data_IF_578868722385
#
_entry.id   IF_578868722385
#
_cell.length_a   1.000
_cell.length_b   1.000
_cell.length_c   1.000
_cell.angle_alpha   90.00
_cell.angle_beta   90.00
_cell.angle_gamma   90.00
#
_symmetry.space_group_name_H-M   'P 1'
#
loop_
_entity.id
_entity.type
_entity.pdbx_description
1 polymer ?
#
# COMPACT_ATOMS: atom_id res chain seq x y z
N UNK A 1 35.27 -16.50 -91.90
CA UNK A 1 33.35 -16.94 -91.97
C UNK A 1 33.27 -17.44 -90.84
N UNK A 2 33.12 -16.38 -89.59
CA UNK A 2 32.12 -17.28 -88.54
C UNK A 2 31.57 -15.84 -87.39
N UNK A 3 30.65 -15.67 -86.88
CA UNK A 3 29.79 -15.20 -86.74
C UNK A 3 30.17 -14.19 -85.48
N UNK A 4 29.11 -12.96 -84.77
CA UNK A 4 29.37 -12.18 -83.92
C UNK A 4 28.66 -13.03 -82.51
N UNK A 5 29.34 -12.69 -81.36
CA UNK A 5 28.07 -11.77 -80.67
C UNK A 5 28.41 -10.77 -79.01
N UNK A 6 27.89 -10.07 -78.92
CA UNK A 6 28.11 -8.84 -78.12
C UNK A 6 27.47 -9.29 -76.97
N UNK A 7 27.93 -8.88 -75.56
CA UNK A 7 27.05 -9.12 -74.49
C UNK A 7 27.43 -7.55 -73.92
N UNK A 8 26.67 -6.29 -73.08
CA UNK A 8 26.90 -5.29 -72.41
C UNK A 8 26.98 -4.87 -71.17
N UNK A 9 27.74 -3.63 -70.54
CA UNK A 9 27.04 -3.02 -69.56
C UNK A 9 26.26 -3.95 -68.11
N UNK A 10 26.92 -2.31 -66.57
CA UNK A 10 26.72 -1.88 -66.27
C UNK A 10 27.11 -2.10 -64.91
N UNK A 11 26.91 -0.94 -63.98
CA UNK A 11 28.20 -0.62 -63.26
C UNK A 11 28.05 -0.96 -61.10
N UNK A 12 28.92 -0.59 -60.58
CA UNK A 12 28.95 -0.80 -59.01
C UNK A 12 28.09 0.31 -58.58
N UNK A 13 27.15 0.19 -57.80
CA UNK A 13 26.25 0.89 -56.48
C UNK A 13 27.16 1.12 -55.43
N UNK A 14 27.49 2.17 -55.06
CA UNK A 14 27.83 2.60 -53.47
C UNK A 14 27.22 2.52 -52.95
N UNK A 15 27.14 1.90 -51.48
CA UNK A 15 25.94 1.98 -50.43
C UNK A 15 26.66 2.82 -48.89
N UNK A 16 26.20 3.91 -49.02
CA UNK A 16 26.30 4.88 -48.05
C UNK A 16 25.79 4.20 -46.72
N UNK A 17 26.10 3.67 -45.58
CA UNK A 17 26.09 3.04 -44.54
C UNK A 17 25.82 4.55 -43.99
N UNK A 18 24.44 5.01 -43.35
CA UNK A 18 24.47 5.95 -42.07
C UNK A 18 24.36 5.59 -41.34
N UNK A 19 25.64 6.07 -40.17
CA UNK A 19 25.09 5.54 -38.62
C UNK A 19 24.85 6.95 -37.84
N UNK A 20 23.75 6.28 -37.54
CA UNK A 20 23.19 7.01 -36.20
C UNK A 20 23.05 6.55 -34.57
N UNK A 21 23.98 7.26 -34.00
CA UNK A 21 24.53 7.03 -32.59
C UNK A 21 23.45 7.43 -31.86
N UNK A 22 22.67 6.79 -31.44
CA UNK A 22 21.69 7.21 -30.13
C UNK A 22 22.70 6.85 -28.82
N UNK A 23 22.80 7.84 -27.95
CA UNK A 23 22.94 7.82 -26.82
C UNK A 23 21.74 7.15 -25.65
N UNK A 24 21.50 5.82 -25.62
CA UNK A 24 20.35 5.25 -25.16
C UNK A 24 20.80 5.87 -23.95
N UNK A 25 20.90 6.79 -23.02
CA UNK A 25 21.19 6.57 -21.45
C UNK A 25 19.78 5.33 -20.83
N UNK A 26 20.58 4.31 -20.75
CA UNK A 26 19.98 3.22 -19.89
C UNK A 26 19.70 3.73 -18.32
N UNK A 27 18.47 4.72 -17.83
CA UNK A 27 18.00 4.69 -16.40
C UNK A 27 18.43 3.00 -15.76
N UNK A 28 19.35 2.87 -15.42
CA UNK A 28 19.48 2.09 -14.55
C UNK A 28 18.67 2.64 -12.91
N UNK A 29 17.51 1.65 -13.00
CA UNK A 29 17.12 1.80 -12.01
C UNK A 29 17.56 0.98 -10.77
N UNK A 30 18.08 0.91 -9.88
CA UNK A 30 18.92 -0.03 -9.20
C UNK A 30 17.14 -0.52 -8.85
N UNK A 31 17.07 -1.82 -8.95
CA UNK A 31 16.35 -2.42 -8.28
C UNK A 31 16.33 -2.53 -6.84
N UNK A 32 15.52 -1.77 -6.12
CA UNK A 32 15.42 -1.76 -4.66
C UNK A 32 15.21 -3.33 -4.12
N UNK A 33 16.04 -3.43 -2.99
CA UNK A 33 15.89 -5.30 -2.61
C UNK A 33 14.44 -4.88 -1.43
N UNK A 34 13.65 -5.57 -2.33
CA UNK A 34 12.56 -5.83 -1.72
C UNK A 34 12.49 -5.83 0.49
N UNK A 35 12.01 -4.78 1.31
CA UNK A 35 12.71 -4.89 2.17
C UNK A 35 12.03 -6.33 2.77
N UNK A 36 12.36 -6.76 3.57
CA UNK A 36 12.40 -8.10 4.44
C UNK A 36 11.14 -8.66 4.78
N UNK A 37 9.77 -8.07 4.81
CA UNK A 37 8.38 -7.83 4.93
C UNK A 37 7.75 -7.38 4.08
N UNK A 38 6.74 -7.94 3.14
CA UNK A 38 5.54 -7.28 2.53
C UNK A 38 4.50 -6.86 3.25
N UNK A 39 3.45 -5.99 3.24
CA UNK A 39 2.12 -5.66 3.65
C UNK A 39 1.48 -5.36 2.49
N UNK A 40 0.32 -5.74 2.44
CA UNK A 40 -0.82 -5.69 1.80
C UNK A 40 -2.40 -4.89 2.19
N UNK A 41 -2.76 -4.05 1.94
CA UNK A 41 -3.68 -3.57 2.20
C UNK A 41 -5.31 -3.81 1.19
N UNK A 42 -6.63 -4.42 1.49
CA UNK A 42 -7.01 -4.82 0.20
C UNK A 42 -8.25 -4.51 0.94
N UNK A 43 -9.41 -3.63 0.11
CA UNK A 43 -10.53 -2.75 0.06
C UNK A 43 -11.17 -4.07 -0.65
N UNK A 44 -12.30 -4.83 0.29
CA UNK A 44 -13.05 -6.38 0.03
C UNK A 44 -13.71 -6.13 -0.83
N UNK A 45 -13.77 -4.81 -1.39
CA UNK A 45 -14.83 -4.57 -2.17
C UNK A 45 -16.60 -5.27 -2.04
N UNK A 46 -16.92 -5.59 -0.82
CA UNK A 46 -18.86 -5.72 -0.55
C UNK A 46 -19.10 -4.16 -0.61
N UNK A 47 -18.97 -3.24 -0.28
CA UNK A 47 -19.39 -2.14 -0.32
C UNK A 47 -18.91 -0.89 -1.68
N UNK A 48 -19.63 0.22 -1.94
CA UNK A 48 -19.58 1.69 -2.89
C UNK A 48 -18.21 1.97 -1.88
N UNK A 49 -17.45 1.90 -0.62
CA UNK A 49 -17.11 2.61 0.41
C UNK A 49 -15.53 2.52 -0.16
N UNK A 50 -14.48 3.43 0.13
CA UNK A 50 -13.19 3.69 -0.78
C UNK A 50 -12.29 3.71 0.63
N UNK A 51 -11.17 3.35 0.73
CA UNK A 51 -10.42 3.55 1.88
C UNK A 51 -8.80 4.89 1.34
N UNK A 52 -8.88 4.99 2.07
CA UNK A 52 -7.04 6.28 2.31
C UNK A 52 -6.16 5.30 2.53
N UNK A 53 -5.34 6.14 2.14
CA UNK A 53 -3.84 4.74 2.34
C UNK A 53 -3.78 4.48 3.53
N UNK A 54 -3.62 3.22 4.05
CA UNK A 54 -3.19 2.28 5.16
C UNK A 54 -1.37 3.26 5.84
N UNK A 55 -2.14 3.74 6.89
CA UNK A 55 -0.93 3.78 7.75
C UNK A 55 -0.32 2.65 8.74
N UNK A 56 0.65 2.05 9.07
CA UNK A 56 0.86 1.12 9.88
C UNK A 56 1.69 1.21 10.73
N UNK A 57 2.41 0.82 11.36
CA UNK A 57 3.31 0.61 12.58
C UNK A 57 3.52 -0.98 12.89
N UNK A 58 5.08 -1.57 13.50
CA UNK A 58 5.03 -2.56 13.86
C UNK A 58 6.22 -1.71 15.19
N UNK A 59 5.50 -2.35 16.38
CA UNK A 59 5.69 -1.49 17.88
C UNK A 59 6.31 -2.52 18.99
N UNK A 60 6.30 -2.01 20.13
CA UNK A 60 6.57 -3.15 21.10
C UNK A 60 5.55 -2.68 22.49
N UNK A 61 4.44 -2.55 21.53
CA UNK A 61 2.92 -2.56 22.83
C UNK A 61 3.46 -0.74 23.80
N UNK A 62 4.10 -0.19 23.26
CA UNK A 62 4.19 1.31 23.56
C UNK A 62 3.71 2.38 23.13
N UNK A 63 3.04 2.22 21.76
CA UNK A 63 2.88 2.87 21.30
C UNK A 63 0.86 2.82 21.16
N UNK A 64 0.48 3.62 21.72
CA UNK A 64 -1.17 3.64 21.99
C UNK A 64 -1.70 4.70 20.83
N UNK A 65 -2.26 3.92 19.58
CA UNK A 65 -2.93 4.82 18.37
C UNK A 65 -3.96 5.53 19.06
N UNK A 66 -4.94 5.06 20.03
CA UNK A 66 -6.22 5.74 20.36
C UNK A 66 -7.11 4.93 21.68
N UNK A 67 -7.91 5.63 22.11
CA UNK A 67 -8.47 5.37 23.25
C UNK A 67 -9.96 5.44 23.13
N UNK A 68 -10.93 4.58 23.02
CA UNK A 68 -12.52 5.04 22.70
C UNK A 68 -12.80 5.85 23.55
N UNK A 69 -13.72 6.82 23.69
CA UNK A 69 -14.51 7.92 24.77
C UNK A 69 -12.95 9.11 24.64
N UNK A 70 -11.99 8.68 24.35
CA UNK A 70 -11.15 10.01 24.61
C UNK A 70 -10.93 10.78 22.93
N UNK A 71 -10.65 12.19 23.44
CA UNK A 71 -10.60 12.90 21.52
C UNK A 71 -9.22 12.25 21.18
N UNK A 72 -9.18 12.41 19.91
CA UNK A 72 -8.14 11.77 19.07
C UNK A 72 -6.77 12.69 19.21
N UNK A 73 -5.55 12.47 19.07
CA UNK A 73 -4.42 13.01 18.82
C UNK A 73 -4.60 13.64 17.07
N UNK A 74 -3.87 14.70 16.97
CA UNK A 74 -4.03 15.92 16.27
C UNK A 74 -3.69 15.13 14.58
N UNK A 75 -2.74 13.99 15.15
CA UNK A 75 -2.47 13.00 13.67
C UNK A 75 -3.45 12.08 13.66
N UNK A 76 -4.32 11.82 14.37
CA UNK A 76 -5.50 10.66 14.07
C UNK A 76 -6.74 11.60 13.49
N UNK A 77 -7.36 12.55 14.29
CA UNK A 77 -7.66 13.30 13.76
C UNK A 77 -7.56 14.01 12.24
N UNK A 78 -6.69 14.11 11.36
CA UNK A 78 -5.80 14.98 10.26
C UNK A 78 -6.06 13.63 9.58
N UNK A 79 -5.88 12.15 9.86
CA UNK A 79 -6.05 11.18 9.33
C UNK A 79 -7.18 10.73 8.99
N UNK A 80 -8.12 10.70 9.80
CA UNK A 80 -9.92 10.30 10.08
C UNK A 80 -10.60 11.43 8.91
N UNK A 81 -10.19 12.82 9.10
CA UNK A 81 -10.69 13.77 8.28
C UNK A 81 -10.04 13.63 6.92
N UNK A 82 -8.90 13.69 6.89
CA UNK A 82 -8.53 14.24 5.36
C UNK A 82 -7.84 12.99 4.85
N UNK A 83 -7.37 11.93 5.38
CA UNK A 83 -7.05 10.74 4.92
C UNK A 83 -5.22 10.98 4.82
N UNK A 84 -4.92 12.15 5.60
CA UNK A 84 -3.21 12.52 5.83
C UNK A 84 -2.47 11.98 6.70
N UNK A 85 -1.75 10.96 7.00
CA UNK A 85 -0.82 10.51 8.19
C UNK A 85 0.55 11.49 8.44
N UNK A 86 0.48 12.54 7.86
CA UNK A 86 1.68 13.05 7.60
C UNK A 86 2.38 13.33 9.37
N UNK A 87 0.89 13.85 9.85
CA UNK A 87 1.01 14.44 11.60
C UNK A 87 1.09 13.19 12.31
N UNK A 88 0.32 12.00 12.09
CA UNK A 88 0.68 10.31 12.96
C UNK A 88 1.97 9.94 12.96
N UNK A 89 2.38 10.20 11.45
CA UNK A 89 3.91 9.31 11.47
C UNK A 89 5.27 10.57 12.40
N UNK A 90 4.45 11.62 12.62
CA UNK A 90 5.01 12.92 13.44
C UNK A 90 4.93 12.02 14.72
N UNK A 91 3.69 11.99 15.19
CA UNK A 91 3.41 11.00 16.66
C UNK A 91 4.22 10.12 17.01
N UNK A 92 4.33 9.33 16.34
CA UNK A 92 4.58 7.75 16.19
C UNK A 92 6.13 7.83 16.39
N UNK A 93 6.69 8.75 14.83
CA UNK A 93 8.34 8.83 15.58
C UNK A 93 8.75 9.63 16.57
N UNK A 94 7.92 10.52 17.28
CA UNK A 94 8.34 11.16 18.56
C UNK A 94 7.64 10.07 20.05
N UNK A 95 6.96 9.44 19.86
CA UNK A 95 6.93 8.00 20.87
C UNK A 95 7.68 6.94 20.78
N UNK A 96 8.37 6.69 19.64
CA UNK A 96 9.04 5.30 18.78
C UNK A 96 10.45 5.10 20.02
N UNK A 97 10.41 3.79 20.68
CA UNK A 97 10.90 3.34 20.98
C UNK A 97 12.10 2.61 19.78
N UNK A 98 13.40 2.40 20.02
CA UNK A 98 14.70 1.79 19.50
C UNK A 98 14.18 0.34 18.84
N UNK A 99 14.40 0.86 17.38
CA UNK A 99 13.60 -0.83 16.82
C UNK A 99 11.73 -0.41 16.19
N UNK A 100 11.13 0.36 16.65
CA UNK A 100 9.83 0.40 16.01
C UNK A 100 9.93 0.96 14.43
N UNK A 101 8.83 0.74 14.06
CA UNK A 101 8.98 0.67 12.24
C UNK A 101 7.64 1.25 11.57
N UNK A 102 7.60 2.06 10.78
CA UNK A 102 6.57 2.16 10.39
C UNK A 102 6.25 2.39 8.76
N UNK A 103 5.18 2.38 7.91
CA UNK A 103 4.84 2.65 6.63
C UNK A 103 3.81 3.38 5.95
N UNK A 104 3.25 3.45 4.78
CA UNK A 104 2.39 3.65 4.43
C UNK A 104 1.86 2.90 2.82
N UNK A 105 0.87 2.11 3.02
CA UNK A 105 0.30 1.26 1.68
C UNK A 105 -0.21 2.02 0.65
N UNK A 106 0.32 2.45 -0.33
CA UNK A 106 -0.38 3.44 -0.85
C UNK A 106 -1.54 2.64 -2.12
N UNK A 107 -2.18 3.59 -2.24
CA UNK A 107 -2.96 3.09 -3.28
C UNK A 107 -2.33 2.54 -4.68
N UNK A 108 -2.77 1.15 -5.57
CA UNK A 108 -2.24 0.91 -6.70
C UNK A 108 -2.76 1.44 -7.60
N UNK A 109 -1.67 2.73 -8.18
CA UNK A 109 -2.46 3.62 -9.40
C UNK A 109 -3.08 4.81 -8.92
N UNK A 110 -4.43 4.62 -7.72
CA UNK A 110 -4.70 5.72 -7.12
C UNK A 110 -5.48 7.06 -8.07
N UNK A 111 -6.57 7.84 -7.80
CA UNK A 111 -7.31 8.74 -8.80
C UNK A 111 -5.89 10.03 -8.67
N UNK A 112 -5.81 10.40 -9.95
CA UNK A 112 -5.18 11.75 -10.01
C UNK A 112 -5.72 12.51 -9.57
N UNK A 113 -5.28 12.90 -8.35
CA UNK A 113 -5.18 14.30 -7.06
C UNK A 113 -5.54 14.07 -5.56
N UNK A 114 -6.14 12.32 -5.46
CA UNK A 114 -6.82 11.65 -4.40
C UNK A 114 -6.29 9.97 -4.08
N UNK A 115 -5.29 9.39 -3.44
CA UNK A 115 -3.99 8.09 -3.71
C UNK A 115 -5.35 7.75 -2.77
N UNK A 116 -6.57 6.92 -3.44
CA UNK A 116 -8.00 6.63 -2.65
C UNK A 116 -7.69 4.80 -2.77
N UNK A 117 -7.56 3.80 -2.31
CA UNK A 117 -8.10 2.26 -2.46
C UNK A 117 -9.53 1.79 -2.43
N UNK A 118 -10.13 1.80 -4.34
CA UNK A 118 -11.03 1.30 -4.25
C UNK A 118 -11.34 0.36 -3.94
N UNK A 119 -12.90 0.10 -3.43
CA UNK A 119 -13.37 -1.38 -3.46
C UNK A 119 -12.85 -2.43 -4.73
N UNK A 120 -12.22 -3.54 -4.00
CA UNK A 120 -11.26 -4.96 -4.51
C UNK A 120 -9.78 -4.44 -5.28
N UNK A 121 -9.27 -3.41 -4.54
CA UNK A 121 -8.04 -2.94 -5.13
C UNK A 121 -7.16 -3.05 -3.97
N UNK A 122 -6.14 -3.83 -4.28
CA UNK A 122 -5.24 -4.02 -3.26
C UNK A 122 -3.87 -3.14 -3.57
N UNK A 123 -3.17 -2.07 -2.17
CA UNK A 123 -2.10 -1.98 -1.97
C UNK A 123 -1.11 -2.81 -1.61
N UNK A 124 -0.05 -2.14 -1.82
CA UNK A 124 1.29 -2.92 -1.72
C UNK A 124 2.00 -1.87 -0.87
N UNK A 125 2.87 -2.18 0.59
CA UNK A 125 4.01 -1.69 1.03
C UNK A 125 5.33 -2.97 1.32
N UNK A 126 6.23 -2.59 1.07
CA UNK A 126 7.30 -3.33 2.41
C UNK A 126 8.58 -2.62 3.24
N UNK A 127 8.90 -3.19 4.09
CA UNK A 127 9.44 -2.59 5.02
C UNK A 127 10.91 -3.27 5.41
N UNK A 128 12.00 -3.10 5.62
CA UNK A 128 12.85 -3.94 6.34
C UNK A 128 12.83 -4.19 7.43
N UNK A 129 13.18 -5.46 8.30
CA UNK A 129 12.32 -5.34 9.48
C UNK A 129 14.21 -5.87 10.38
N UNK A 130 14.78 -5.34 11.14
CA UNK A 130 15.79 -5.08 11.61
C UNK A 130 16.25 -5.86 12.71
N UNK A 131 14.57 -6.03 13.79
CA UNK A 131 14.57 -6.77 14.95
C UNK A 131 13.42 -6.86 15.45
N UNK A 132 12.44 -7.83 14.58
CA UNK A 132 11.21 -8.16 14.56
C UNK A 132 10.38 -8.66 15.98
N UNK A 133 11.84 -9.32 16.67
CA UNK A 133 11.44 -9.45 18.33
C UNK A 133 11.43 -8.61 19.11
N UNK A 134 11.81 -7.33 19.09
CA UNK A 134 11.58 -6.53 19.48
C UNK A 134 10.36 -5.24 19.74
N UNK A 135 9.78 -5.56 18.52
CA UNK A 135 8.51 -4.64 18.17
C UNK A 135 7.16 -5.71 17.17
N UNK A 136 7.00 -6.26 18.42
CA UNK A 136 6.08 -7.92 18.16
C UNK A 136 4.97 -7.03 17.64
N UNK A 137 4.47 -6.24 17.79
CA UNK A 137 2.61 -5.39 17.42
C UNK A 137 2.96 -4.88 16.84
N UNK A 138 1.00 -4.86 15.84
CA UNK A 138 0.99 -4.12 14.48
C UNK A 138 -0.11 -3.44 15.04
N UNK A 139 -0.17 -1.86 14.35
CA UNK A 139 -1.02 -0.64 14.98
C UNK A 139 -1.68 -0.35 13.42
N UNK A 140 -2.60 -0.01 12.88
CA UNK A 140 -2.72 0.58 11.58
C UNK A 140 -3.94 1.54 11.87
N UNK A 141 -3.91 2.30 10.74
CA UNK A 141 -5.24 3.18 10.83
C UNK A 141 -5.28 4.00 9.16
N UNK A 142 -6.52 4.07 8.43
CA UNK A 142 -6.79 4.38 7.29
C UNK A 142 -8.68 4.78 7.62
N UNK A 143 -8.80 6.11 6.60
CA UNK A 143 -10.25 6.54 6.62
C UNK A 143 -10.52 5.74 5.79
N UNK A 144 -12.29 5.76 5.94
CA UNK A 144 -13.32 5.11 4.84
C UNK A 144 -13.99 6.45 4.74
N UNK A 145 -14.20 6.34 3.16
CA UNK A 145 -14.13 7.51 2.37
C UNK A 145 -15.28 6.91 1.63
N UNK A 146 -16.27 7.81 1.17
CA UNK A 146 -16.76 9.39 2.06
C UNK A 146 -17.12 9.09 3.26
N UNK A 147 -16.70 9.91 4.35
CA UNK A 147 -17.10 10.28 5.60
C UNK A 147 -16.67 11.63 6.29
N UNK A 148 -17.41 12.49 7.23
CA UNK A 148 -16.71 13.25 7.44
C UNK A 148 -15.62 12.57 8.83
N UNK A 149 -15.50 11.84 9.44
CA UNK A 149 -14.16 11.45 10.36
C UNK A 149 -14.59 10.13 10.55
N UNK A 150 -15.00 8.94 9.83
CA UNK A 150 -14.67 7.78 9.83
C UNK A 150 -13.39 7.20 9.63
N UNK A 151 -13.08 6.11 9.97
CA UNK A 151 -11.60 5.38 9.92
C UNK A 151 -12.01 3.94 10.50
N UNK A 152 -11.31 2.94 9.86
CA UNK A 152 -10.57 1.94 10.61
C UNK A 152 -9.30 2.08 11.26
N UNK A 153 -8.92 1.34 12.27
CA UNK A 153 -7.89 1.18 13.54
C UNK A 153 -7.93 0.00 13.99
N UNK A 154 -7.42 0.45 14.90
CA UNK A 154 -6.81 -1.18 16.60
C UNK A 154 -6.88 0.05 17.74
N UNK A 155 -7.79 0.01 18.61
CA UNK A 155 -7.45 0.83 19.92
C UNK A 155 -6.48 -0.29 21.11
N UNK A 156 -6.59 -1.19 20.77
CA UNK A 156 -5.23 -2.16 21.84
C UNK A 156 -4.32 -2.07 20.95
N UNK A 157 -3.39 -1.73 22.05
CA UNK A 157 -1.47 -1.52 20.97
C UNK A 157 -1.51 -3.10 21.04
N UNK A 158 -1.87 -4.06 21.87
CA UNK A 158 -1.40 -5.43 22.12
C UNK A 158 -1.95 -6.51 21.10
N UNK A 159 -2.75 -5.57 20.19
CA UNK A 159 -4.12 -6.98 19.83
C UNK A 159 -3.63 -7.57 18.70
N UNK A 160 -2.16 -7.28 17.96
CA UNK A 160 -2.11 -7.91 16.80
C UNK A 160 -0.90 -7.97 16.80
N UNK A 161 -0.23 -9.34 18.03
CA UNK A 161 0.71 -9.95 18.16
C UNK A 161 1.60 -10.27 16.70
N UNK A 162 2.00 -9.70 15.71
CA UNK A 162 2.12 -9.90 14.37
C UNK A 162 3.65 -10.97 14.54
N UNK A 163 4.62 -11.01 15.20
CA UNK A 163 5.97 -11.45 15.63
C UNK A 163 6.01 -12.30 17.04
N UNK A 164 6.64 -13.16 17.05
CA UNK A 164 6.61 -14.26 18.27
C UNK A 164 7.77 -13.51 19.04
N UNK A 165 8.28 -14.43 20.02
CA UNK A 165 9.68 -13.69 20.77
C UNK A 165 10.84 -14.08 20.37
N UNK A 166 10.84 -14.87 18.45
CA UNK A 166 12.59 -15.12 18.20
C UNK A 166 12.22 -14.35 16.75
N UNK A 167 10.89 -13.62 16.95
CA UNK A 167 11.16 -12.96 16.02
C UNK A 167 10.36 -13.13 14.35
N UNK A 168 10.15 -14.65 14.32
CA UNK A 168 8.97 -15.25 13.47
C UNK A 168 7.82 -14.83 13.06
N UNK A 169 7.37 -14.77 11.84
CA UNK A 169 5.54 -14.39 11.99
C UNK A 169 4.88 -15.38 12.74
N UNK A 170 4.02 -14.77 13.98
CA UNK A 170 3.07 -15.43 14.77
C UNK A 170 2.11 -15.91 14.13
N UNK A 171 2.28 -16.34 12.84
CA UNK A 171 1.02 -17.69 12.17
C UNK A 171 1.88 -18.93 11.79
N UNK A 172 1.28 -19.72 11.76
CA UNK A 172 2.08 -21.22 11.23
C UNK A 172 2.36 -21.02 9.44
N UNK A 173 1.54 -20.20 9.00
CA UNK A 173 1.70 -20.49 7.51
C UNK A 173 2.04 -19.40 7.09
N UNK A 174 3.50 -18.94 7.90
CA UNK A 174 3.88 -17.77 7.35
C UNK A 174 3.37 -16.23 7.04
N UNK A 175 2.18 -16.24 7.12
CA UNK A 175 1.37 -15.15 6.62
C UNK A 175 0.37 -14.64 7.87
N UNK A 176 0.58 -13.62 8.50
CA UNK A 176 -0.95 -12.76 9.83
C UNK A 176 -1.43 -12.68 8.64
N UNK A 177 -3.05 -12.27 8.90
CA UNK A 177 -4.07 -12.00 8.10
C UNK A 177 -4.55 -11.26 9.78
N UNK A 178 -5.12 -9.86 9.07
CA UNK A 178 -5.99 -9.03 9.87
C UNK A 178 -7.76 -8.99 8.64
N UNK A 179 -8.50 -9.28 9.40
CA UNK A 179 -9.77 -9.21 8.99
C UNK A 179 -10.56 -7.96 9.90
N UNK A 180 -10.79 -6.75 9.04
CA UNK A 180 -10.98 -5.82 9.22
C UNK A 180 -13.17 -5.86 9.00
N UNK A 181 -13.99 -5.59 9.94
CA UNK A 181 -15.43 -5.72 9.33
C UNK A 181 -15.51 -4.47 9.57
N UNK A 182 -17.25 -3.68 9.08
CA UNK A 182 -17.56 -2.54 9.43
C UNK A 182 -17.70 -2.46 11.09
N UNK A 183 -18.35 -3.60 11.56
CA UNK A 183 -18.49 -3.19 12.58
C UNK A 183 -17.08 -2.34 13.78
N UNK A 184 -16.02 -2.25 13.01
CA UNK A 184 -14.84 -2.17 13.56
C UNK A 184 -14.66 -0.67 12.86
N UNK A 185 -15.59 -0.13 12.41
CA UNK A 185 -15.42 1.57 12.07
C UNK A 185 -15.58 1.99 13.07
N UNK A 186 -14.74 3.18 13.30
CA UNK A 186 -14.21 4.23 14.41
C UNK A 186 -14.60 5.75 14.11
N UNK A 187 -15.28 6.85 14.83
CA UNK A 187 -15.70 7.62 14.76
C UNK A 187 -14.42 8.39 15.24
N UNK A 188 -13.92 9.62 14.52
CA UNK A 188 -13.32 10.36 15.59
C UNK A 188 -13.66 11.21 16.44
N UNK A 189 -15.15 11.75 16.69
CA UNK A 189 -15.55 12.63 17.25
C UNK A 189 -14.99 13.74 17.46
N UNK A 190 -14.67 14.53 15.96
CA UNK A 190 -14.25 15.22 15.54
C UNK A 190 -14.78 16.01 14.48
N UNK A 191 -15.89 15.70 13.98
CA UNK A 191 -16.82 16.10 13.09
C UNK A 191 -18.55 15.97 13.17
N UNK A 192 -18.94 16.51 12.46
CA UNK A 192 -20.63 16.15 12.90
C UNK A 192 -20.88 15.25 11.55
N UNK A 193 -21.35 14.22 11.92
CA UNK A 193 -21.46 13.15 10.70
C UNK A 193 -23.10 13.61 9.91
N UNK A 194 -22.92 14.57 9.00
CA UNK A 194 -24.11 15.22 7.81
C UNK A 194 -23.30 15.28 6.91
N UNK A 195 -22.65 14.48 6.69
CA UNK A 195 -21.83 14.75 5.21
C UNK A 195 -21.47 16.30 4.58
N UNK A 196 -21.89 16.99 5.45
CA UNK A 196 -21.37 18.23 4.45
C UNK A 196 -19.34 18.12 5.37
N UNK A 197 -18.85 18.84 4.22
CA UNK A 197 -17.68 18.83 4.38
C UNK A 197 -16.59 17.45 4.40
N UNK A 198 -17.23 16.54 4.68
CA UNK A 198 -16.54 15.64 4.22
C UNK A 198 -15.59 15.04 3.34
N UNK A 199 -14.62 14.59 3.62
CA UNK A 199 -13.88 13.95 2.33
C UNK A 199 -14.14 13.15 1.32
N UNK A 200 -13.56 13.24 0.33
CA UNK A 200 -14.21 12.48 -0.98
C UNK A 200 -15.68 12.67 -1.30
N UNK A 201 -16.36 13.42 -0.78
CA UNK A 201 -17.93 13.86 -0.99
C UNK A 201 -17.89 14.61 -1.99
N UNK A 202 -19.12 14.90 -2.79
CA UNK A 202 -19.95 15.98 -3.97
C UNK A 202 -20.92 16.42 -3.31
N UNK A 203 -21.34 16.23 -2.06
CA UNK A 203 -22.09 17.12 -1.06
C UNK A 203 -22.02 18.16 -0.65
N UNK A 204 -20.52 18.54 -0.69
CA UNK A 204 -20.07 19.96 -0.58
C UNK A 204 -20.27 20.56 0.70
N UNK A 205 -20.16 21.48 0.78
CA UNK A 205 -20.34 22.56 2.46
C UNK A 205 -19.35 22.49 3.11
N UNK A 206 -19.37 23.30 4.39
CA UNK A 206 -18.08 22.88 5.37
C UNK A 206 -18.49 22.11 6.60
N UNK A 207 -17.70 21.05 7.30
CA UNK A 207 -17.67 20.77 8.51
C UNK A 207 -18.49 21.23 9.78
N UNK A 208 -18.66 20.53 10.49
CA UNK A 208 -19.34 21.28 11.79
C UNK A 208 -18.83 20.27 13.08
N UNK A 209 -17.31 20.99 13.42
CA UNK A 209 -16.85 20.71 14.59
C UNK A 209 -17.55 19.99 15.58
N UNK A 210 -17.52 18.76 16.26
CA UNK A 210 -17.71 18.52 17.33
C UNK A 210 -16.49 18.50 18.50
N UNK A 211 -16.44 18.13 19.42
CA UNK A 211 -15.33 17.44 20.57
C UNK A 211 -16.36 16.20 20.83
N UNK A 212 -16.41 15.47 20.85
CA UNK A 212 -17.32 14.10 21.31
C UNK A 212 -15.69 13.29 21.44
N UNK A 213 -15.69 12.20 21.86
CA UNK A 213 -15.34 11.26 22.18
C UNK A 213 -14.60 9.87 21.02
N UNK A 214 -13.63 9.39 20.62
CA UNK A 214 -13.72 8.42 19.34
C UNK A 214 -14.45 7.40 19.78
N UNK A 215 -15.63 7.46 18.97
CA UNK A 215 -16.55 6.16 19.32
C UNK A 215 -16.92 5.17 17.98
N UNK A 216 -17.82 4.12 18.14
CA UNK A 216 -17.83 3.44 16.67
C UNK A 216 -18.96 4.41 16.01
N UNK A 217 -18.85 4.16 15.07
CA UNK A 217 -18.94 4.83 13.88
C UNK A 217 -20.39 4.50 13.31
N UNK A 218 -21.03 5.74 12.53
CA UNK A 218 -22.56 5.26 12.06
C UNK A 218 -22.76 4.55 11.06
N UNK A 219 -24.24 4.70 10.58
CA UNK A 219 -24.29 3.66 9.42
C UNK A 219 -23.98 4.58 8.06
N UNK A 220 -23.06 5.42 7.96
CA UNK A 220 -23.07 6.58 6.89
C UNK A 220 -23.98 6.56 5.75
N UNK A 221 -25.22 6.45 6.39
CA UNK A 221 -26.19 6.30 5.20
C UNK A 221 -26.59 7.89 4.29
N UNK A 222 -26.41 9.18 4.89
CA UNK A 222 -26.00 9.84 4.68
C UNK A 222 -25.09 10.19 3.21
N UNK A 223 -24.56 9.23 2.63
CA UNK A 223 -23.62 9.33 1.36
C UNK A 223 -24.81 8.06 0.64
N UNK A 224 -25.92 8.00 0.94
CA UNK A 224 -26.38 7.06 -0.06
C UNK A 224 -27.18 7.93 -0.75
N UNK A 225 -26.82 7.45 -2.42
CA UNK A 225 -27.52 7.99 -3.60
C UNK A 225 -26.32 9.37 -4.00
N UNK A 226 -25.73 9.32 -3.10
CA UNK A 226 -24.41 10.84 -3.66
C UNK A 226 -23.18 10.15 -4.19
N UNK A 227 -22.69 11.25 -4.91
CA UNK A 227 -21.54 11.04 -5.80
C UNK A 227 -20.13 11.24 -4.85
N UNK A 228 -19.02 10.26 -5.30
CA UNK A 228 -17.86 11.07 -5.40
C UNK A 228 -17.16 11.40 -6.29
N UNK A 229 -16.02 12.57 -6.09
CA UNK A 229 -14.87 13.07 -6.93
C UNK A 229 -14.58 12.27 -8.03
N UNK A 230 -14.91 11.23 -8.12
CA UNK A 230 -14.02 9.75 -9.00
C UNK A 230 -15.38 9.15 -10.08
N UNK A 231 -16.67 9.86 -9.56
CA UNK A 231 -17.81 9.66 -10.45
C UNK A 231 -18.47 8.54 -9.85
N UNK A 232 -17.98 8.08 -8.86
CA UNK A 232 -18.62 6.58 -8.45
C UNK A 232 -20.36 7.17 -7.20
N UNK A 233 -21.33 6.43 -7.74
CA UNK A 233 -22.31 6.99 -7.25
C UNK A 233 -22.55 5.52 -6.06
N UNK A 234 -22.81 6.08 -4.50
CA UNK A 234 -22.75 5.20 -3.33
C UNK A 234 -24.23 4.46 -3.45
N UNK A 235 -24.09 3.70 -3.63
CA UNK A 235 -25.55 2.78 -3.81
C UNK A 235 -25.36 1.51 -2.47
N UNK A 236 -24.14 0.73 -1.87
CA UNK A 236 -24.26 0.00 -1.08
C UNK A 236 -23.05 0.32 -0.16
N UNK A 237 -24.29 0.36 0.63
CA UNK A 237 -22.98 0.33 2.25
C UNK A 237 -22.83 -0.87 2.94
N UNK A 238 -21.72 -1.43 3.71
CA UNK A 238 -21.62 -2.66 4.05
C UNK A 238 -22.44 -2.41 5.87
N UNK A 239 -23.07 -4.07 5.56
CA UNK A 239 -23.66 -4.32 6.58
C UNK A 239 -22.18 -4.33 7.85
N UNK A 240 -22.85 -4.13 9.31
CA UNK A 240 -21.75 -4.91 10.90
C UNK A 240 -21.26 -5.66 10.48
N UNK A 241 -21.53 -6.88 9.90
CA UNK A 241 -20.71 -8.37 9.65
C UNK A 241 -19.84 -8.60 8.44
N UNK A 242 -19.80 -7.31 7.35
CA UNK A 242 -19.52 -7.25 6.31
C UNK A 242 -17.84 -6.84 6.00
N UNK A 243 -16.81 -7.53 5.62
CA UNK A 243 -15.47 -7.81 5.05
C UNK A 243 -15.59 -6.35 4.66
N UNK A 244 -14.78 -5.54 5.23
CA UNK A 244 -14.25 -4.01 4.31
C UNK A 244 -12.85 -4.38 4.04
N UNK A 245 -12.22 -4.78 5.08
CA UNK A 245 -10.55 -4.40 4.57
C UNK A 245 -9.77 -5.68 4.92
N UNK A 246 -9.05 -6.25 4.14
CA UNK A 246 -7.91 -7.51 4.91
C UNK A 246 -6.33 -6.57 4.53
N UNK A 247 -5.91 -7.24 5.65
CA UNK A 247 -4.31 -6.54 5.87
C UNK A 247 -3.53 -7.79 5.88
N UNK A 248 -2.72 -7.73 5.17
CA UNK A 248 -1.87 -9.17 5.27
C UNK A 248 -0.66 -8.89 5.41
N UNK A 249 0.59 -9.47 6.15
CA UNK A 249 2.28 -9.49 6.50
C UNK A 249 2.52 -10.60 6.19
N UNK A 250 3.83 -10.57 5.34
CA UNK A 250 4.67 -11.83 4.98
C UNK A 250 5.63 -11.51 4.87
N UNK A 251 6.46 -12.70 4.84
CA UNK A 251 8.00 -12.12 4.79
C UNK A 251 8.24 -12.48 3.07
N UNK A 252 9.15 -12.05 2.54
CA UNK A 252 9.79 -11.76 1.23
C UNK A 252 10.28 -12.58 1.04
N UNK A 253 10.17 -13.56 0.39
CA UNK A 253 11.32 -14.97 0.16
C UNK A 253 12.51 -14.02 -0.44
N UNK A 254 13.64 -14.12 0.05
CA UNK A 254 14.93 -14.11 -0.72
C UNK A 254 15.62 -14.81 -1.67
N UNK A 255 15.41 -13.78 -3.30
CA UNK A 255 15.97 -14.44 -4.07
C UNK A 255 17.01 -15.76 -3.84
N UNK A 256 16.56 -16.84 -4.45
CA UNK A 256 17.01 -18.03 -4.29
C UNK A 256 18.13 -18.26 -5.21
N UNK A 257 19.46 -18.28 -4.12
CA UNK A 257 21.06 -17.98 -4.36
C UNK A 257 21.23 -19.01 -5.28
N UNK A 258 20.13 -20.22 -5.71
CA UNK A 258 20.51 -21.24 -6.39
C UNK A 258 21.15 -20.96 -7.98
N UNK A 259 21.30 -20.10 -8.61
CA UNK A 259 21.58 -19.81 -10.10
C UNK A 259 23.31 -19.83 -10.06
N UNK A 260 24.23 -19.14 -9.03
CA UNK A 260 25.24 -19.01 -9.25
C UNK A 260 26.19 -20.55 -8.73
N UNK A 261 25.65 -21.51 -8.49
CA UNK A 261 26.63 -22.39 -8.23
C UNK A 261 26.35 -23.38 -9.86
N UNK A 262 25.26 -23.34 -10.60
CA UNK A 262 25.78 -24.32 -11.56
C UNK A 262 26.50 -23.59 -13.19
N UNK A 263 26.73 -22.53 -12.78
CA UNK A 263 28.02 -21.88 -13.84
C UNK A 263 29.20 -22.12 -13.84
N UNK A 264 29.46 -22.92 -12.42
CA UNK A 264 31.43 -22.69 -12.24
C UNK A 264 31.83 -24.65 -12.66
N UNK A 265 30.83 -25.29 -13.28
CA UNK A 265 31.24 -26.80 -13.57
C UNK A 265 31.54 -26.89 -15.13
N UNK A 266 32.53 -25.94 -15.86
CA UNK A 266 32.47 -26.60 -17.28
C UNK A 266 33.75 -27.24 -17.30
N UNK A 267 33.57 -28.82 -17.78
CA UNK A 267 35.24 -29.16 -17.64
C UNK A 267 35.94 -28.79 -18.87
N UNK A 268 36.98 -28.43 -18.64
CA UNK A 268 37.91 -28.14 -19.59
C UNK A 268 38.56 -29.26 -20.99
N UNK A 269 37.62 -29.58 -21.75
CA UNK A 269 38.50 -30.46 -22.76
C UNK A 269 39.57 -29.79 -23.20
N UNK A 270 40.14 -30.78 -23.02
CA UNK A 270 41.83 -30.31 -23.49
C UNK A 270 42.02 -31.24 -24.74
N UNK A 271 42.19 -30.71 -26.49
CA UNK A 271 42.10 -31.50 -27.29
C UNK A 271 43.35 -31.60 -27.77
N UNK A 272 43.93 -32.77 -27.30
CA UNK A 272 45.66 -32.64 -28.04
C UNK A 272 45.57 -32.74 -29.67
N UNK A 273 46.65 -32.61 -30.18
CA UNK A 273 47.06 -32.50 -31.82
C UNK A 273 47.82 -33.85 -32.04
N UNK A 274 46.70 -34.26 -33.42
CA UNK A 274 47.98 -34.79 -34.23
C UNK A 274 47.31 -34.43 -35.72
#
# INVERSE_FOLDING_TARGET
MHYRSEFPFLPAILLAACASTTWAQASTSTPSTPGDYRITFTNEGGSDLTLTPLWFAFQDGGFDLFNPGESPTAGLELLAEDGDPSVLIGEFNAAAQPGNRQGVVLAPAGFPGAPVVEPGETGVAYITATSPASYQYFSFASMVIPSNDTFIGNPDPLQYQVFDASGAINDPSGVFTIQVFAANFWDAGTELNNGQGAAFSTIGGSPTDTNDGIGAAGDLTEFLGTTTPSGLTINNLPGSADLVATITISQVPEPASWVCVLLSVAPAVTRRWR
#
